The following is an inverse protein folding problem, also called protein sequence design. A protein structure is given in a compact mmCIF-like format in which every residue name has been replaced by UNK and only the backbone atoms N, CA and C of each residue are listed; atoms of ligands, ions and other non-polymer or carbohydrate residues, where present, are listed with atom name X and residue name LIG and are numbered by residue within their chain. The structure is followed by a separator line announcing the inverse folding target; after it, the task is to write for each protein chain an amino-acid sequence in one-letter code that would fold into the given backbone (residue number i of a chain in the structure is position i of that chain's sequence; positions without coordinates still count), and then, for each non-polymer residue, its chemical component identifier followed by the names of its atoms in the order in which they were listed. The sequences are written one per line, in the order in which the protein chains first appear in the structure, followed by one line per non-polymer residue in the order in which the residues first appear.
data_IF_794092695565
#
_entry.id   IF_794092695565
#
_cell.length_a   1.000
_cell.length_b   1.000
_cell.length_c   1.000
_cell.angle_alpha   90.00
_cell.angle_beta   90.00
_cell.angle_gamma   90.00
#
_symmetry.space_group_name_H-M   'P 1'
#
loop_
_entity.id
_entity.type
_entity.pdbx_description
1 polymer ?
#
# COMPACT_ATOMS: atom_id res chain seq x y z
N UNK A 1 2.66 -2.59 32.02
CA UNK A 1 2.24 -2.93 30.64
C UNK A 1 2.65 -3.81 30.21
N UNK A 2 2.04 -4.38 29.38
CA UNK A 2 1.47 -5.81 28.76
C UNK A 2 1.84 -5.25 27.38
N UNK A 3 2.94 -6.57 26.82
CA UNK A 3 3.74 -6.63 26.00
C UNK A 3 3.44 -7.65 24.98
N UNK A 4 2.38 -7.36 23.72
CA UNK A 4 2.85 -8.69 22.63
C UNK A 4 3.23 -8.76 21.76
N UNK A 5 4.37 -9.72 21.31
CA UNK A 5 5.25 -9.84 19.90
C UNK A 5 4.80 -10.79 19.26
N UNK A 6 4.87 -10.33 18.27
CA UNK A 6 4.03 -11.10 16.56
C UNK A 6 4.56 -11.31 15.19
N UNK A 7 4.32 -12.02 14.85
CA UNK A 7 5.40 -11.72 13.14
C UNK A 7 4.77 -11.17 11.93
N UNK A 8 4.34 -9.66 12.36
CA UNK A 8 4.23 -8.57 11.36
C UNK A 8 3.13 -9.32 10.76
N UNK A 9 2.89 -10.32 10.38
CA UNK A 9 1.37 -10.70 9.43
C UNK A 9 0.44 -10.70 9.50
N UNK A 10 -0.99 -10.34 9.03
CA UNK A 10 -2.17 -9.83 9.15
C UNK A 10 -3.02 -10.79 9.99
N UNK A 11 -2.66 -12.05 10.03
CA UNK A 11 -3.24 -13.17 10.51
C UNK A 11 -2.23 -13.01 11.67
N UNK A 12 -1.25 -13.11 11.90
CA UNK A 12 -0.67 -12.78 13.16
C UNK A 12 -1.05 -11.86 14.67
N UNK A 13 -2.09 -10.51 14.10
CA UNK A 13 -2.97 -9.51 14.51
C UNK A 13 -3.88 -9.92 15.11
N UNK A 14 -4.58 -10.48 14.16
CA UNK A 14 -5.50 -11.75 14.59
C UNK A 14 -5.62 -12.79 15.58
N UNK A 15 -4.88 -13.48 15.19
CA UNK A 15 -4.01 -14.59 16.80
C UNK A 15 -3.65 -13.59 17.96
N UNK A 16 -3.18 -11.96 17.99
CA UNK A 16 -3.30 -11.33 18.63
C UNK A 16 -4.74 -11.21 19.87
N UNK A 17 -5.61 -10.80 18.72
CA UNK A 17 -6.87 -10.43 18.99
C UNK A 17 -7.62 -11.51 19.52
N UNK A 18 -7.58 -12.96 19.29
CA UNK A 18 -7.93 -14.17 19.96
C UNK A 18 -7.20 -14.02 20.97
N UNK A 19 -5.69 -14.47 21.45
CA UNK A 19 -5.09 -14.63 22.39
C UNK A 19 -5.36 -13.14 23.42
N UNK A 20 -5.75 -12.28 23.28
CA UNK A 20 -6.13 -11.15 24.12
C UNK A 20 -7.49 -11.22 25.06
N UNK A 21 -8.87 -11.76 23.91
CA UNK A 21 -10.01 -12.76 24.50
C UNK A 21 -10.04 -13.61 25.48
N UNK A 22 -9.05 -14.69 24.51
CA UNK A 22 -9.10 -16.40 25.22
C UNK A 22 -7.88 -16.04 26.92
N UNK A 23 -7.19 -15.53 26.72
CA UNK A 23 -6.38 -15.17 28.50
C UNK A 23 -7.23 -13.82 29.37
N UNK A 24 -8.15 -13.14 28.47
CA UNK A 24 -8.58 -11.89 28.97
C UNK A 24 -7.37 -10.72 29.42
N UNK A 25 -6.57 -10.76 28.60
CA UNK A 25 -5.40 -9.66 28.59
C UNK A 25 -4.89 -8.76 27.64
N UNK A 26 -5.10 -7.83 27.77
CA UNK A 26 -5.34 -6.67 26.70
C UNK A 26 -3.84 -5.95 26.55
N UNK A 27 -3.42 -6.30 25.10
CA UNK A 27 -2.14 -5.37 25.10
C UNK A 27 -1.83 -4.01 25.63
N UNK A 28 -0.97 -3.51 26.11
CA UNK A 28 -0.63 -1.71 25.82
C UNK A 28 -0.08 -1.66 24.71
N UNK A 29 0.80 -2.63 24.05
CA UNK A 29 1.70 -2.58 22.65
C UNK A 29 2.01 -4.15 22.40
N UNK A 30 1.73 -3.58 20.98
CA UNK A 30 1.79 -4.88 19.98
C UNK A 30 3.21 -4.64 19.14
N UNK A 31 3.68 -5.25 19.31
CA UNK A 31 5.56 -5.01 18.38
C UNK A 31 5.69 -6.33 17.83
N UNK A 32 6.79 -6.32 16.54
CA UNK A 32 7.33 -7.45 15.92
C UNK A 32 8.49 -7.64 17.00
N UNK A 33 9.29 -8.72 16.78
CA UNK A 33 10.23 -9.43 17.49
C UNK A 33 11.52 -8.43 17.26
N UNK A 34 11.59 -7.27 15.80
CA UNK A 34 12.12 -6.93 15.12
C UNK A 34 12.58 -5.56 15.61
N UNK A 35 11.14 -5.28 16.32
CA UNK A 35 10.99 -3.60 16.80
C UNK A 35 12.28 -3.09 18.30
N UNK A 36 12.31 -2.31 18.00
CA UNK A 36 12.72 -1.58 19.23
C UNK A 36 12.21 -2.01 20.47
N UNK A 37 12.47 -2.89 21.70
CA UNK A 37 11.39 -3.07 22.76
C UNK A 37 11.72 -2.18 23.84
N UNK A 38 10.30 -2.14 24.63
CA UNK A 38 10.94 -1.20 26.12
C UNK A 38 11.43 -1.76 26.90
N UNK A 39 12.58 -1.06 27.57
CA UNK A 39 13.45 -1.95 28.96
C UNK A 39 11.80 -2.42 29.62
N UNK A 40 11.02 -1.69 30.46
CA UNK A 40 10.59 -2.28 31.25
C UNK A 40 9.25 -2.65 30.58
N UNK A 41 8.89 -3.99 30.70
CA UNK A 41 7.57 -4.17 30.33
C UNK A 41 7.04 -5.04 31.69
N UNK A 42 6.31 -5.35 32.30
CA UNK A 42 5.85 -6.31 33.11
C UNK A 42 5.38 -7.62 32.70
N UNK A 43 4.47 -7.94 31.81
CA UNK A 43 4.02 -9.10 31.27
C UNK A 43 4.63 -8.80 29.55
N UNK A 44 5.07 -10.24 29.39
CA UNK A 44 5.57 -10.02 27.77
C UNK A 44 5.01 -11.46 26.91
N UNK A 45 3.85 -11.25 25.90
CA UNK A 45 3.76 -12.28 25.34
C UNK A 45 4.13 -12.72 23.65
N UNK A 46 5.06 -13.74 24.11
CA UNK A 46 4.77 -14.16 22.28
C UNK A 46 4.02 -14.89 21.76
N UNK A 47 3.03 -14.78 20.59
CA UNK A 47 2.04 -15.31 20.11
C UNK A 47 2.55 -15.60 19.04
N UNK A 48 2.57 -17.06 18.53
CA UNK A 48 2.95 -17.78 17.28
C UNK A 48 1.32 -17.61 16.09
N UNK A 49 1.79 -17.01 14.80
CA UNK A 49 0.42 -17.00 14.41
C UNK A 49 -0.20 -18.64 14.16
N UNK A 50 -1.83 -18.22 13.96
CA UNK A 50 -2.69 -19.86 14.48
C UNK A 50 -3.38 -19.18 13.02
N UNK A 51 -3.56 -20.00 12.19
CA UNK A 51 -4.20 -19.92 10.53
C UNK A 51 -6.00 -20.19 11.30
N UNK A 52 -6.18 -21.41 12.32
CA UNK A 52 -7.53 -21.35 12.61
C UNK A 52 -8.06 -20.42 13.64
N UNK A 53 -6.98 -19.94 14.75
CA UNK A 53 -7.30 -18.67 15.62
C UNK A 53 -8.15 -17.95 14.43
N UNK A 54 -6.97 -17.10 13.83
CA UNK A 54 -7.11 -16.08 13.05
C UNK A 54 -8.46 -16.00 11.94
N UNK A 55 -8.69 -17.18 11.25
CA UNK A 55 -9.91 -17.59 10.39
C UNK A 55 -10.85 -17.02 11.25
N UNK A 56 -11.15 -17.94 12.66
CA UNK A 56 -12.10 -17.66 13.87
C UNK A 56 -12.79 -16.01 13.94
N UNK A 57 -11.39 -15.56 14.04
CA UNK A 57 -11.63 -13.84 14.42
C UNK A 57 -12.53 -13.20 12.96
N UNK A 58 -11.52 -13.19 11.97
CA UNK A 58 -11.82 -12.81 10.56
C UNK A 58 -13.39 -13.34 10.27
N UNK A 59 -13.73 -14.59 10.32
CA UNK A 59 -15.24 -15.09 10.02
C UNK A 59 -15.88 -14.50 11.35
N UNK A 60 -15.55 -14.16 12.50
CA UNK A 60 -16.30 -13.14 13.15
C UNK A 60 -16.32 -11.53 12.86
N UNK A 61 -16.04 -11.05 12.65
CA UNK A 61 -15.31 -9.84 11.78
C UNK A 61 -16.20 -9.78 10.64
N UNK A 62 -16.35 -10.45 9.82
CA UNK A 62 -17.11 -10.56 8.50
C UNK A 62 -18.43 -10.54 8.92
N UNK A 63 -19.38 -11.13 10.06
CA UNK A 63 -20.68 -10.87 10.60
C UNK A 63 -20.85 -9.94 11.18
N UNK A 64 -20.03 -9.33 11.93
CA UNK A 64 -19.69 -8.09 12.92
C UNK A 64 -19.79 -6.67 11.81
N UNK A 65 -18.87 -6.98 10.90
CA UNK A 65 -18.41 -5.64 10.20
C UNK A 65 -19.27 -5.62 8.63
N UNK A 66 -19.86 -4.11 8.13
CA UNK A 66 -19.95 -4.17 7.29
C UNK A 66 -18.81 -3.96 6.26
N UNK A 67 -19.50 -4.06 4.71
CA UNK A 67 -17.79 -4.09 3.78
C UNK A 67 -17.50 -2.97 3.73
N UNK A 68 -17.77 -1.74 3.90
CA UNK A 68 -17.61 -0.09 4.27
C UNK A 68 -15.98 -0.65 5.27
N UNK A 69 -16.65 -0.80 6.83
CA UNK A 69 -15.62 -1.24 7.73
C UNK A 69 -14.48 -1.52 7.54
N UNK A 70 -14.82 -3.14 6.98
CA UNK A 70 -13.77 -4.04 6.35
C UNK A 70 -12.85 -3.47 5.38
N UNK A 71 -13.13 -2.41 4.40
CA UNK A 71 -12.04 -1.90 3.83
C UNK A 71 -11.58 -1.13 4.24
N UNK A 72 -12.04 -0.18 5.31
CA UNK A 72 -11.60 0.50 6.15
C UNK A 72 -10.13 0.51 6.59
N UNK A 73 -10.82 -0.45 7.51
CA UNK A 73 -9.75 -1.84 8.18
C UNK A 73 -8.46 -1.94 7.23
N UNK A 74 -8.57 -2.87 5.98
CA UNK A 74 -7.73 -3.14 5.29
C UNK A 74 -7.04 -2.31 4.39
N UNK A 75 -7.35 -0.80 4.90
CA UNK A 75 -6.57 0.53 3.91
C UNK A 75 -5.62 0.60 5.24
N UNK A 76 -6.01 0.70 6.58
CA UNK A 76 -5.50 1.26 7.97
C UNK A 76 -4.23 -0.03 7.41
N UNK A 77 -4.19 -1.19 7.36
CA UNK A 77 -3.30 -2.36 7.56
C UNK A 77 -2.45 -2.22 6.34
N UNK A 78 -2.48 -1.89 5.26
CA UNK A 78 -1.58 -1.41 3.72
C UNK A 78 -0.80 -0.41 4.29
N UNK A 79 -1.55 0.74 5.19
CA UNK A 79 -0.96 2.10 5.28
C UNK A 79 0.91 2.00 5.70
N UNK A 80 0.86 0.72 6.87
CA UNK A 80 2.15 0.28 7.68
C UNK A 80 3.08 1.49 8.11
N UNK A 81 1.83 2.39 8.90
CA UNK A 81 2.44 3.44 9.85
C UNK A 81 2.17 3.10 11.41
N UNK A 82 3.17 3.57 11.94
CA UNK A 82 3.88 3.16 13.54
C UNK A 82 2.39 2.22 14.63
N UNK A 83 1.33 2.79 14.54
CA UNK A 83 -0.25 2.86 15.00
C UNK A 83 -1.16 2.22 14.34
N UNK A 84 -0.71 1.38 13.69
CA UNK A 84 -1.65 0.72 12.70
C UNK A 84 -2.37 -0.96 13.78
N UNK A 85 -1.22 -1.41 14.27
CA UNK A 85 -1.76 -2.51 14.88
C UNK A 85 -2.21 -2.32 16.24
N UNK A 86 -1.55 -1.35 16.79
CA UNK A 86 -2.92 -0.93 17.98
C UNK A 86 -4.02 -0.46 17.31
N UNK A 87 -4.01 0.61 16.80
CA UNK A 87 -4.86 1.46 16.08
C UNK A 87 -6.42 -0.07 15.78
N UNK A 88 -5.91 -0.78 15.04
CA UNK A 88 -6.77 -1.99 14.43
C UNK A 88 -6.87 -2.51 15.57
N UNK A 89 -5.86 -3.23 16.63
CA UNK A 89 -6.70 -4.21 17.78
C UNK A 89 -7.65 -3.35 18.58
N UNK A 90 -7.48 -1.68 19.10
CA UNK A 90 -8.42 -1.27 19.44
C UNK A 90 -10.36 -1.01 18.88
N UNK A 91 -9.95 -0.43 17.26
CA UNK A 91 -10.93 -0.59 16.62
C UNK A 91 -11.83 -1.74 16.31
N UNK A 92 -11.18 -3.37 16.36
CA UNK A 92 -11.89 -4.28 16.15
C UNK A 92 -12.20 -4.71 17.50
N UNK A 93 -11.25 -4.21 18.53
CA UNK A 93 -11.99 -4.63 20.42
C UNK A 93 -13.32 -3.78 20.32
N UNK A 94 -13.60 -2.44 20.08
CA UNK A 94 -15.01 -1.92 20.46
C UNK A 94 -15.36 -2.59 19.56
N UNK A 95 -15.47 -2.75 18.22
CA UNK A 95 -16.62 -2.90 17.49
C UNK A 95 -17.21 -5.07 18.10
N UNK A 96 -16.20 -5.88 18.62
CA UNK A 96 -16.49 -6.81 19.11
C UNK A 96 -17.08 -6.78 20.68
N UNK A 97 -16.72 -6.01 21.56
CA UNK A 97 -17.59 -5.36 22.58
C UNK A 97 -18.96 -4.73 22.71
N UNK A 98 -18.88 -3.88 21.75
CA UNK A 98 -19.90 -3.46 21.49
C UNK A 98 -20.98 -4.01 20.92
N UNK A 99 -23.14 -4.62 21.41
CA UNK A 99 -23.59 -5.31 20.29
C UNK A 99 -24.10 -4.77 19.31
N UNK A 100 -24.48 -3.45 19.06
CA UNK A 100 -24.63 -2.83 18.08
C UNK A 100 -23.60 -1.90 17.03
N UNK A 101 -22.46 -2.50 17.23
CA UNK A 101 -21.16 -2.21 16.27
C UNK A 101 -20.65 -0.62 16.26
N UNK A 102 -19.66 -0.56 16.32
CA UNK A 102 -19.22 1.04 16.71
C UNK A 102 -18.25 1.71 15.19
N UNK A 103 -18.68 0.89 14.60
CA UNK A 103 -17.80 0.93 12.52
C UNK A 103 -17.69 2.28 12.55
N UNK A 104 -18.88 2.83 12.14
CA UNK A 104 -19.51 4.10 11.73
C UNK A 104 -19.40 5.30 12.84
N UNK A 105 -19.04 5.18 14.34
CA UNK A 105 -19.40 6.27 15.13
C UNK A 105 -18.25 7.03 14.99
N UNK A 106 -18.16 8.08 13.82
CA UNK A 106 -16.72 8.88 14.08
C UNK A 106 -16.71 10.11 15.14
N UNK A 107 -17.87 9.97 15.91
CA UNK A 107 -16.92 10.31 17.15
C UNK A 107 -16.04 10.12 17.98
N UNK A 108 -15.99 8.41 17.77
CA UNK A 108 -14.88 7.84 18.57
C UNK A 108 -13.73 8.33 17.62
N UNK A 109 -12.51 8.13 18.53
CA UNK A 109 -11.01 8.98 18.29
C UNK A 109 -10.42 7.31 17.31
N UNK A 110 -10.38 6.33 17.66
CA UNK A 110 -10.21 5.25 16.87
C UNK A 110 -10.85 5.02 15.50
N UNK A 111 -12.38 5.35 15.17
CA UNK A 111 -13.21 5.15 14.16
C UNK A 111 -12.93 6.50 13.13
N UNK A 112 -12.72 7.40 14.10
CA UNK A 112 -12.01 8.55 12.83
C UNK A 112 -10.86 8.44 12.42
N UNK A 113 -9.55 7.94 13.36
CA UNK A 113 -8.50 8.06 13.08
C UNK A 113 -8.18 6.92 11.72
N UNK A 114 -8.92 5.72 11.65
CA UNK A 114 -9.06 4.41 10.66
C UNK A 114 -9.75 4.98 9.28
N UNK A 115 -11.16 5.76 9.10
CA UNK A 115 -11.15 6.40 8.49
C UNK A 115 -10.35 7.80 7.80
N UNK A 116 -9.44 8.42 8.33
CA UNK A 116 -8.77 9.37 8.08
C UNK A 116 -7.48 8.45 6.99
N UNK A 117 -6.95 7.81 7.81
CA UNK A 117 -5.95 6.81 7.33
C UNK A 117 -6.25 6.06 5.76
N UNK A 118 -7.85 5.46 6.22
CA UNK A 118 -8.09 4.90 4.69
C UNK A 118 -8.59 5.93 3.70
N UNK A 119 -8.62 7.09 3.66
CA UNK A 119 -9.13 8.51 2.60
C UNK A 119 -7.76 8.87 2.60
N UNK A 120 -6.85 8.40 3.16
CA UNK A 120 -5.62 8.97 2.29
C UNK A 120 -5.10 7.90 1.64
N UNK A 121 -5.05 6.52 2.02
CA UNK A 121 -4.45 5.10 1.26
C UNK A 121 -5.27 5.61 0.08
N UNK A 122 -6.68 6.14 0.19
CA UNK A 122 -7.44 5.65 -1.03
C UNK A 122 -6.93 6.36 -2.22
N UNK A 123 -6.94 8.30 -2.00
CA UNK A 123 -6.83 8.96 -2.51
C UNK A 123 -5.36 8.94 -3.30
N UNK A 124 -4.52 8.17 -2.44
CA UNK A 124 -2.96 7.95 -3.03
C UNK A 124 -3.07 6.84 -4.04
N UNK A 125 -3.74 5.36 -3.45
CA UNK A 125 -4.03 4.64 -4.49
C UNK A 125 -4.54 5.10 -6.32
N UNK A 126 -5.01 6.51 -5.82
CA UNK A 126 -6.26 6.98 -7.01
C UNK A 126 -4.88 7.62 -8.08
N UNK A 127 -4.50 8.71 -7.18
CA UNK A 127 -3.28 8.97 -7.80
C UNK A 127 -2.06 8.37 -8.68
N UNK A 128 -1.66 7.12 -8.03
CA UNK A 128 -0.49 6.35 -8.08
C UNK A 128 -1.34 5.50 -10.07
N UNK A 129 -2.70 5.37 -9.79
CA UNK A 129 -3.61 4.76 -10.82
C UNK A 129 -3.32 6.41 -11.58
N UNK A 130 -3.57 7.20 -11.91
CA UNK A 130 -3.47 8.51 -12.61
C UNK A 130 -2.08 8.89 -13.19
N UNK A 131 -0.60 8.46 -12.36
CA UNK A 131 0.22 9.04 -12.71
C UNK A 131 1.18 7.85 -13.16
N UNK A 132 1.15 6.64 -13.10
CA UNK A 132 2.16 5.29 -13.31
C UNK A 132 2.22 5.68 -14.94
N UNK A 133 3.76 5.60 -15.08
CA UNK A 133 3.75 5.29 -16.80
C UNK A 133 4.43 4.10 -16.91
N UNK A 134 4.62 3.41 -18.07
CA UNK A 134 5.09 1.78 -18.26
C UNK A 134 5.98 2.81 -19.68
N UNK A 135 7.30 1.80 -19.32
CA UNK A 135 8.30 2.29 -20.23
C UNK A 135 8.24 1.05 -20.83
N UNK A 136 8.34 0.83 -22.44
CA UNK A 136 8.52 -0.55 -22.71
C UNK A 136 10.42 -0.59 -22.56
N UNK A 137 10.52 -2.40 -22.22
CA UNK A 137 11.91 -2.73 -21.72
C UNK A 137 12.53 -3.52 -23.04
N UNK A 138 13.42 -3.55 -23.98
CA UNK A 138 14.38 -4.42 -24.96
C UNK A 138 13.66 -5.73 -24.76
N UNK A 139 13.20 -6.28 -23.74
CA UNK A 139 12.42 -7.65 -23.59
C UNK A 139 10.93 -7.97 -23.72
N UNK A 140 10.25 -6.94 -24.46
CA UNK A 140 8.65 -6.14 -24.43
C UNK A 140 8.10 -6.79 -23.43
N UNK A 141 8.60 -6.51 -22.06
CA UNK A 141 7.95 -6.32 -21.04
C UNK A 141 7.59 -4.87 -20.54
N UNK A 142 6.90 -4.33 -20.40
CA UNK A 142 6.00 -3.05 -19.98
C UNK A 142 6.48 -2.31 -18.13
N UNK A 143 7.22 -1.93 -18.20
CA UNK A 143 8.24 -1.56 -16.73
C UNK A 143 7.56 0.02 -16.16
N UNK A 144 7.08 0.31 -14.82
CA UNK A 144 6.70 1.05 -13.98
C UNK A 144 7.50 1.13 -13.02
N UNK A 145 8.52 1.90 -12.51
CA UNK A 145 8.88 2.12 -11.03
C UNK A 145 8.03 3.20 -10.61
N UNK A 146 7.36 2.99 -9.20
CA UNK A 146 6.55 3.56 -8.33
C UNK A 146 7.83 3.83 -7.11
N UNK A 147 6.61 4.80 -6.43
CA UNK A 147 7.16 5.32 -4.83
C UNK A 147 6.18 5.45 -3.95
N UNK A 148 5.53 4.97 -4.15
CA UNK A 148 3.85 4.87 -3.00
C UNK A 148 4.95 5.07 -1.42
N UNK A 149 4.29 6.35 -0.59
CA UNK A 149 3.89 6.41 1.07
C UNK A 149 3.44 4.92 1.53
N UNK A 150 2.54 4.68 1.31
CA UNK A 150 1.79 3.09 1.10
C UNK A 150 1.52 1.88 0.67
N UNK A 151 1.81 0.53 1.26
CA UNK A 151 2.03 -0.56 -0.04
C UNK A 151 0.89 -0.82 -0.55
N UNK A 152 0.60 0.35 -1.58
CA UNK A 152 -0.42 -0.24 -2.78
C UNK A 152 -0.52 -1.01 -3.65
N UNK A 153 0.67 -1.97 -3.91
CA UNK A 153 0.29 -2.83 -4.68
C UNK A 153 -0.89 -4.16 -4.81
N UNK A 154 -1.06 -4.54 -3.58
CA UNK A 154 -2.19 -5.26 -3.46
C UNK A 154 -3.24 -4.00 -3.88
N UNK A 155 -3.90 -3.53 -3.97
CA UNK A 155 -4.60 -2.31 -3.70
C UNK A 155 -5.19 -1.50 -5.98
N UNK A 156 -3.90 -2.12 -5.98
CA UNK A 156 -3.86 -1.25 -7.76
C UNK A 156 -3.93 -2.67 -8.50
N UNK A 157 -3.34 -3.35 -8.19
CA UNK A 157 -3.07 -4.76 -9.42
C UNK A 157 -3.98 -4.64 -9.68
N UNK A 158 -5.35 -4.76 -9.64
CA UNK A 158 -6.84 -5.10 -9.99
C UNK A 158 -7.41 -4.53 -11.34
N UNK A 159 -6.44 -2.90 -11.12
CA UNK A 159 -6.68 -1.72 -11.99
C UNK A 159 -5.90 -2.20 -13.36
N UNK A 160 -4.91 -2.51 -12.78
CA UNK A 160 -3.64 -2.67 -14.08
C UNK A 160 -3.78 -4.00 -14.86
N UNK A 161 -4.16 -5.15 -14.11
CA UNK A 161 -4.70 -6.07 -14.92
C UNK A 161 -5.68 -5.83 -15.89
N UNK A 162 -7.07 -5.47 -15.37
CA UNK A 162 -8.25 -5.22 -15.92
C UNK A 162 -7.67 -4.29 -17.46
N UNK A 163 -7.03 -3.31 -17.60
CA UNK A 163 -6.32 -2.55 -18.18
C UNK A 163 -5.60 -2.78 -19.21
N UNK A 164 -4.73 -3.69 -19.13
CA UNK A 164 -2.96 -3.93 -19.66
C UNK A 164 -3.25 -5.60 -19.73
N UNK A 165 -4.52 -6.07 -20.11
CA UNK A 165 -4.87 -7.84 -19.92
C UNK A 165 -3.70 -8.41 -20.89
N UNK A 166 -3.52 -8.12 -21.93
CA UNK A 166 -2.69 -8.28 -22.81
C UNK A 166 -1.34 -8.52 -22.96
N UNK A 167 -0.51 -7.34 -22.44
CA UNK A 167 0.27 -7.07 -22.18
C UNK A 167 1.23 -7.05 -21.17
N UNK A 168 2.74 -8.25 -21.35
CA UNK A 168 3.37 -8.09 -20.04
C UNK A 168 3.75 -7.09 -19.13
N UNK A 169 3.68 -6.60 -17.85
CA UNK A 169 3.97 -5.68 -17.29
C UNK A 169 4.32 -6.05 -16.05
N UNK A 170 5.62 -5.50 -15.15
CA UNK A 170 6.31 -4.82 -14.31
C UNK A 170 5.59 -3.77 -13.49
N UNK A 171 4.93 -3.63 -12.11
CA UNK A 171 4.44 -2.82 -11.54
C UNK A 171 5.29 -2.30 -10.44
N UNK A 172 6.50 -1.84 -9.87
CA UNK A 172 7.83 -1.98 -9.06
C UNK A 172 7.62 -0.73 -7.81
N UNK A 173 7.36 -1.34 -6.79
CA UNK A 173 7.98 0.08 -5.67
C UNK A 173 9.52 -0.10 -5.31
N UNK A 174 9.66 1.43 -5.55
CA UNK A 174 11.17 0.98 -5.40
C UNK A 174 11.43 1.71 -3.93
N UNK A 175 10.81 1.76 -3.40
CA UNK A 175 10.63 2.49 -1.20
C UNK A 175 10.76 0.54 -0.80
N UNK A 176 10.00 -0.04 -1.39
CA UNK A 176 9.96 -1.28 -0.61
C UNK A 176 10.75 -2.58 -0.92
N UNK A 177 11.69 -2.29 -2.17
CA UNK A 177 11.97 -3.56 -3.19
C UNK A 177 10.94 -4.56 -3.29
N UNK A 178 9.61 -4.19 -3.36
CA UNK A 178 8.77 -5.02 -3.87
C UNK A 178 8.17 -4.98 -5.20
N UNK A 179 7.84 -5.85 -6.03
CA UNK A 179 7.03 -5.38 -7.10
C UNK A 179 6.12 -6.86 -7.81
N UNK A 180 5.02 -6.54 -8.92
CA UNK A 180 4.65 -7.27 -9.35
C UNK A 180 4.20 -7.30 -10.90
N UNK A 181 5.09 -8.93 -11.02
CA UNK A 181 4.84 -9.04 -12.61
C UNK A 181 3.50 -9.85 -13.28
N UNK A 182 2.77 -8.90 -14.18
CA UNK A 182 1.87 -10.06 -14.92
C UNK A 182 2.30 -10.16 -16.06
N UNK A 183 2.12 -12.12 -16.05
CA UNK A 183 2.20 -12.83 -17.79
C UNK A 183 1.49 -13.16 -18.42
N UNK A 184 0.58 -12.14 -18.43
CA UNK A 184 -1.03 -12.21 -18.89
C UNK A 184 -1.66 -13.19 -18.34
N UNK A 185 -1.24 -14.16 -17.49
CA UNK A 185 -1.96 -15.28 -17.18
C UNK A 185 -2.15 -15.17 -14.86
N UNK A 186 -0.92 -14.85 -14.51
CA UNK A 186 -1.02 -14.54 -13.12
C UNK A 186 -0.14 -13.55 -12.97
N UNK A 187 -0.33 -13.39 -11.39
CA UNK A 187 0.12 -11.89 -10.95
C UNK A 187 1.34 -12.88 -9.92
N UNK A 188 2.94 -12.36 -10.30
CA UNK A 188 3.97 -13.06 -9.72
C UNK A 188 4.44 -12.14 -8.76
N UNK A 189 5.22 -12.08 -7.52
CA UNK A 189 5.73 -11.28 -6.50
C UNK A 189 7.37 -11.34 -6.95
N UNK A 190 7.71 -10.13 -7.24
CA UNK A 190 8.85 -10.05 -8.08
C UNK A 190 9.89 -8.95 -7.34
N UNK A 191 10.94 -9.41 -6.90
CA UNK A 191 12.36 -8.02 -6.31
C UNK A 191 13.56 -8.33 -7.05
N UNK A 192 14.27 -7.16 -7.10
CA UNK A 192 15.43 -6.73 -7.88
C UNK A 192 16.71 -6.72 -6.88
N UNK A 193 18.04 -6.98 -7.27
CA UNK A 193 19.04 -6.88 -6.44
C UNK A 193 19.08 -5.30 -6.02
N UNK A 194 19.74 -4.78 -4.68
CA UNK A 194 20.21 -3.75 -4.21
C UNK A 194 20.91 -2.90 -5.24
N UNK A 195 21.82 -3.84 -5.97
CA UNK A 195 22.35 -2.67 -7.31
C UNK A 195 21.33 -2.17 -8.49
N UNK A 196 20.37 -3.17 -9.02
CA UNK A 196 19.73 -2.76 -9.86
C UNK A 196 18.64 -1.59 -9.24
N UNK A 197 18.38 -1.78 -7.93
CA UNK A 197 17.74 -0.71 -7.23
C UNK A 197 17.93 0.69 -7.33
N UNK A 198 18.76 0.92 -7.25
CA UNK A 198 19.86 2.11 -7.46
C UNK A 198 19.54 3.05 -8.60
N UNK A 199 19.45 2.23 -10.17
CA UNK A 199 19.41 2.60 -11.32
C UNK A 199 17.76 3.07 -11.53
N UNK A 200 17.03 2.49 -10.77
CA UNK A 200 15.46 2.46 -10.54
C UNK A 200 15.14 3.42 -10.07
N UNK A 201 15.74 4.16 -8.68
CA UNK A 201 15.57 5.22 -8.30
C UNK A 201 15.58 6.44 -8.84
N UNK A 202 16.13 6.89 -10.33
CA UNK A 202 16.51 7.94 -10.56
C UNK A 202 14.64 8.10 -11.53
N UNK A 203 13.99 7.04 -11.71
CA UNK A 203 12.45 7.09 -12.26
C UNK A 203 12.79 6.51 -14.02
N UNK A 204 13.90 6.46 -14.62
CA UNK A 204 14.29 6.06 -15.94
C UNK A 204 15.22 4.14 -15.56
N UNK A 205 14.62 3.99 -16.68
CA UNK A 205 15.22 2.71 -17.20
C UNK A 205 16.72 3.29 -18.02
N UNK A 206 17.36 2.64 -17.85
CA UNK A 206 18.98 3.05 -18.46
C UNK A 206 19.18 2.30 -19.67
N UNK A 207 19.50 3.19 -20.70
CA UNK A 207 19.00 3.20 -22.49
C UNK A 207 19.32 2.05 -22.45
N UNK A 208 20.53 0.82 -22.13
CA UNK A 208 20.46 -0.37 -22.59
C UNK A 208 18.91 -1.27 -22.68
N UNK A 209 18.62 -0.93 -21.72
CA UNK A 209 17.71 -1.75 -20.91
C UNK A 209 15.79 -1.28 -21.72
N UNK A 210 15.85 -0.54 -22.71
CA UNK A 210 14.30 0.35 -23.31
C UNK A 210 14.80 0.01 -24.61
N UNK A 211 13.49 -0.36 -25.02
CA UNK A 211 13.25 -0.46 -26.41
C UNK A 211 13.88 0.46 -27.44
N UNK A 212 14.15 0.20 -28.34
CA UNK A 212 14.87 1.19 -29.48
C UNK A 212 13.56 2.39 -29.71
N UNK A 213 12.62 1.71 -29.75
CA UNK A 213 11.35 2.61 -30.31
C UNK A 213 10.78 3.47 -29.10
N UNK A 214 10.91 2.82 -27.88
CA UNK A 214 10.51 3.90 -26.51
C UNK A 214 11.05 5.27 -26.69
N UNK A 215 12.18 5.47 -26.75
CA UNK A 215 12.73 6.75 -26.93
C UNK A 215 11.90 7.66 -28.00
N UNK A 216 12.22 6.82 -29.60
CA UNK A 216 11.13 7.83 -30.38
C UNK A 216 9.19 8.19 -29.68
N UNK A 217 9.19 7.29 -29.22
CA UNK A 217 8.09 7.55 -28.57
C UNK A 217 7.77 8.34 -27.40
N UNK A 218 9.01 8.39 -26.10
CA UNK A 218 8.98 9.40 -25.21
C UNK A 218 9.37 10.90 -25.96
N UNK A 219 9.88 11.14 -27.50
CA UNK A 219 10.03 12.23 -27.85
C UNK A 219 8.76 13.27 -28.74
N UNK A 220 8.42 11.69 -29.43
CA UNK A 220 6.77 12.50 -29.68
C UNK A 220 5.59 12.59 -28.82
N UNK A 221 5.97 12.22 -27.44
CA UNK A 221 4.61 12.41 -26.16
C UNK A 221 5.52 13.76 -26.11
N UNK A 222 6.54 14.03 -25.76
CA UNK A 222 7.01 15.12 -25.16
C UNK A 222 6.96 16.99 -26.45
N UNK A 223 6.91 16.68 -27.67
CA UNK A 223 6.46 17.29 -28.67
C UNK A 223 4.95 17.86 -28.77
N UNK A 224 4.03 16.53 -28.77
CA UNK A 224 2.55 16.50 -28.59
C UNK A 224 2.35 16.97 -27.33
N UNK A 225 2.23 16.87 -26.52
CA UNK A 225 2.21 17.92 -24.80
C UNK A 225 2.83 19.39 -25.21
N UNK A 226 3.83 19.47 -25.83
CA UNK A 226 3.93 21.35 -26.06
C UNK A 226 3.42 21.93 -26.80
N UNK A 227 2.58 21.15 -27.78
CA UNK A 227 2.07 21.47 -28.89
C UNK A 227 1.03 21.75 -28.85
N UNK A 228 0.04 21.36 -27.58
CA UNK A 228 -1.36 21.53 -27.29
C UNK A 228 -1.27 22.26 -26.01
N UNK A 229 -0.10 22.55 -25.74
CA UNK A 229 -0.02 23.53 -24.72
C UNK A 229 -0.38 25.01 -24.59
N UNK A 230 -1.74 25.31 -23.96
CA UNK A 230 -2.16 27.24 -24.16
C UNK A 230 -1.22 27.57 -23.36
N UNK A 231 -0.13 28.22 -23.59
CA UNK A 231 0.94 29.16 -22.64
C UNK A 231 -0.04 29.85 -21.95
N UNK A 232 -1.22 30.68 -22.41
CA UNK A 232 -1.91 31.92 -21.44
C UNK A 232 -2.91 31.29 -20.03
N UNK A 233 -2.67 29.91 -20.41
CA UNK A 233 -3.36 28.69 -18.94
C UNK A 233 -2.08 28.15 -18.27
N UNK A 234 -0.94 28.37 -18.45
CA UNK A 234 -0.17 28.04 -17.73
C UNK A 234 -0.36 28.53 -16.03
N UNK A 235 -0.93 26.86 -15.10
CA UNK A 235 -0.61 27.84 -14.05
C UNK A 235 -0.05 26.39 -12.97
N UNK A 236 1.42 27.06 -12.58
CA UNK A 236 2.56 26.15 -11.81
C UNK A 236 1.98 25.71 -10.55
N UNK A 237 1.22 26.79 -9.82
CA UNK A 237 0.89 26.57 -8.53
C UNK A 237 -0.25 25.33 -8.65
N UNK A 238 -1.41 25.44 -9.43
CA UNK A 238 -2.24 24.64 -9.94
C UNK A 238 -1.81 23.25 -10.33
N UNK A 239 -1.58 23.17 -11.03
CA UNK A 239 -0.80 22.09 -11.54
C UNK A 239 0.08 21.11 -10.50
N UNK A 240 0.77 21.96 -9.40
CA UNK A 240 1.48 21.22 -7.92
C UNK A 240 0.57 20.72 -7.25
N UNK A 241 -1.26 21.21 -7.47
CA UNK A 241 -1.58 20.68 -6.37
C UNK A 241 -2.85 19.36 -7.18
N UNK A 242 -2.82 19.58 -8.23
CA UNK A 242 -3.48 18.40 -8.98
C UNK A 242 -2.07 17.07 -9.05
N UNK A 243 -1.25 17.67 -9.66
CA UNK A 243 -0.14 16.52 -10.08
C UNK A 243 1.03 17.32 -8.49
N UNK A 244 1.01 16.20 -7.84
CA UNK A 244 2.31 16.24 -6.96
C UNK A 244 3.63 16.33 -7.50
N UNK A 245 5.02 16.85 -6.94
CA UNK A 245 6.10 16.75 -7.80
C UNK A 245 6.90 15.47 -7.50
N UNK A 246 6.13 14.63 -6.47
CA UNK A 246 7.10 13.03 -6.26
C UNK A 246 6.61 12.65 -7.52
N UNK A 247 5.57 12.64 -8.26
CA UNK A 247 5.53 11.90 -9.42
C UNK A 247 6.35 12.42 -10.83
N UNK A 248 6.52 13.80 -10.84
CA UNK A 248 7.58 14.50 -11.74
C UNK A 248 8.02 13.45 -12.47
N UNK A 249 9.46 12.78 -11.43
CA UNK A 249 10.55 11.97 -11.79
C UNK A 249 9.98 11.30 -12.99
N UNK A 250 8.52 10.56 -12.95
CA UNK A 250 8.52 9.68 -13.58
C UNK A 250 7.56 9.71 -14.62
N UNK A 251 7.08 11.07 -15.06
CA UNK A 251 6.45 11.73 -16.33
C UNK A 251 7.03 12.30 -16.93
N UNK A 252 7.41 11.31 -18.14
CA UNK A 252 7.63 11.82 -19.46
C UNK A 252 7.72 13.19 -19.92
N UNK A 253 6.43 14.08 -19.68
CA UNK A 253 6.32 15.25 -20.29
C UNK A 253 6.81 16.02 -19.34
N UNK A 254 7.18 15.90 -17.97
CA UNK A 254 8.23 16.70 -17.10
C UNK A 254 9.59 16.53 -17.36
N UNK A 255 10.03 15.45 -17.74
CA UNK A 255 11.52 15.19 -17.94
C UNK A 255 12.14 15.87 -19.28
#
# INVERSE_FOLDING_TARGET
MILFLYDKTFEGLLSCIFFAYARKRFPDMILSDTDQQPLFADERYVVDMDKEKASRVWSSLEKKLSKIARRMMMSVWISGLPETEMLLFRYIRKNIDHPQGVELNFGDVDVLRVKEIAQQVSREAHRLVQFVRFQETADGIWFAPIAPRYNLLPVVVKHFRSRYATQPWILYDTTRNQGLYWDTHAVNEVSFSPADLAALRLGQLEGEKQSDEEQLFQQMWKEYFRSITIRERLNPRLQRQHMPKKYWKYLTELQ
#
